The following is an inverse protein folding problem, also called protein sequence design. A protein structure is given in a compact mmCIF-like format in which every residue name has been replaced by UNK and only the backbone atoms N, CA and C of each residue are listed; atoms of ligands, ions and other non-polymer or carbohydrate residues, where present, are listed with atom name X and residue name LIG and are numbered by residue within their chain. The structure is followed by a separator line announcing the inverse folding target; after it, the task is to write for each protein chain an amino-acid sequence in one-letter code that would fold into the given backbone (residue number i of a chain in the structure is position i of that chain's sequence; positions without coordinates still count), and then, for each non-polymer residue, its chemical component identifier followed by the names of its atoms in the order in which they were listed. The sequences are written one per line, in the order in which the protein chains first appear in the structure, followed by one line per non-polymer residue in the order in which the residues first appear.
data_IF_099676551505
#
_entry.id   IF_099676551505
#
_cell.length_a   1.000
_cell.length_b   1.000
_cell.length_c   1.000
_cell.angle_alpha   90.00
_cell.angle_beta   90.00
_cell.angle_gamma   90.00
#
_symmetry.space_group_name_H-M   'P 1'
#
loop_
_entity.id
_entity.type
_entity.pdbx_description
1 polymer ?
#
# COMPACT_ATOMS: atom_id res chain seq x y z
N UNK A 1 -53.44 49.77 -46.46
CA UNK A 1 -54.07 49.56 -45.26
C UNK A 1 -53.77 47.72 -45.28
N UNK A 2 -53.91 47.31 -45.82
CA UNK A 2 -54.70 45.58 -45.94
C UNK A 2 -52.60 45.28 -46.52
N UNK A 3 -51.87 45.64 -47.52
CA UNK A 3 -50.86 45.23 -48.07
C UNK A 3 -49.83 45.47 -47.51
N UNK A 4 -49.58 46.74 -46.56
CA UNK A 4 -48.95 46.96 -45.50
C UNK A 4 -48.38 46.02 -44.42
N UNK A 5 -49.85 45.61 -43.67
CA UNK A 5 -50.18 45.02 -42.74
C UNK A 5 -49.88 43.17 -43.00
N UNK A 6 -50.09 42.63 -44.11
CA UNK A 6 -49.72 41.35 -44.88
C UNK A 6 -47.76 40.93 -44.63
N UNK A 7 -47.53 42.39 -45.07
CA UNK A 7 -45.80 42.70 -45.34
C UNK A 7 -45.51 42.44 -43.43
N UNK A 8 -45.88 43.44 -42.67
CA UNK A 8 -45.33 43.47 -41.46
C UNK A 8 -45.22 41.95 -40.85
N UNK A 9 -46.74 41.09 -41.08
CA UNK A 9 -46.61 39.85 -40.76
C UNK A 9 -46.09 38.86 -40.96
N UNK A 10 -45.69 38.91 -42.49
CA UNK A 10 -44.65 38.17 -42.95
C UNK A 10 -43.34 38.30 -42.40
N UNK A 11 -42.70 39.65 -42.33
CA UNK A 11 -41.60 40.05 -41.86
C UNK A 11 -41.37 39.43 -40.31
N UNK A 12 -42.17 39.74 -39.16
CA UNK A 12 -42.69 39.50 -37.75
C UNK A 12 -42.51 37.63 -37.73
N UNK A 13 -43.04 37.10 -38.78
CA UNK A 13 -42.97 35.35 -38.84
C UNK A 13 -41.50 35.11 -39.15
N UNK A 14 -40.92 35.67 -40.52
CA UNK A 14 -39.36 35.07 -40.43
C UNK A 14 -38.43 35.53 -39.46
N UNK A 15 -38.86 36.97 -38.96
CA UNK A 15 -37.64 36.97 -37.36
C UNK A 15 -38.04 36.05 -36.34
N UNK A 16 -39.50 35.57 -35.96
CA UNK A 16 -39.88 34.87 -34.94
C UNK A 16 -38.96 33.15 -35.16
N UNK A 17 -39.55 33.07 -36.43
CA UNK A 17 -38.80 31.65 -36.44
C UNK A 17 -36.90 31.92 -36.82
N UNK A 18 -36.49 32.75 -37.10
CA UNK A 18 -35.01 32.51 -37.25
C UNK A 18 -34.36 32.60 -35.76
N UNK A 19 -35.26 33.47 -35.04
CA UNK A 19 -34.63 33.34 -33.19
C UNK A 19 -34.80 31.75 -32.77
N UNK A 20 -36.17 31.27 -32.61
CA UNK A 20 -36.72 29.70 -32.56
C UNK A 20 -35.38 28.88 -33.05
N UNK A 21 -34.64 29.47 -34.40
CA UNK A 21 -33.82 28.20 -34.83
C UNK A 21 -32.16 28.27 -34.13
N UNK A 22 -31.88 29.68 -34.04
CA UNK A 22 -30.47 30.29 -33.37
C UNK A 22 -30.80 29.24 -31.54
N UNK A 23 -31.99 29.79 -31.05
CA UNK A 23 -32.36 28.53 -29.66
C UNK A 23 -31.94 27.75 -29.33
N UNK A 24 -32.73 27.03 -30.45
CA UNK A 24 -32.25 25.28 -30.88
C UNK A 24 -30.82 25.05 -30.79
N UNK A 25 -30.46 25.58 -31.77
CA UNK A 25 -29.04 25.79 -32.13
C UNK A 25 -28.36 25.23 -30.83
N UNK A 26 -28.02 26.76 -30.16
CA UNK A 26 -27.54 27.24 -28.79
C UNK A 26 -28.30 25.68 -27.81
N UNK A 27 -28.89 25.41 -27.87
CA UNK A 27 -29.26 24.17 -26.59
C UNK A 27 -29.08 22.69 -27.53
N UNK A 28 -28.77 22.63 -28.84
CA UNK A 28 -27.91 21.40 -29.12
C UNK A 28 -26.16 21.52 -28.55
N UNK A 29 -25.71 22.59 -29.22
CA UNK A 29 -24.60 22.92 -28.85
C UNK A 29 -24.40 22.71 -27.32
N UNK A 30 -25.15 23.56 -26.32
CA UNK A 30 -25.15 23.00 -24.55
C UNK A 30 -25.26 21.59 -24.13
N UNK A 31 -26.19 21.02 -25.05
CA UNK A 31 -26.09 19.65 -24.50
C UNK A 31 -25.05 18.43 -24.78
N UNK A 32 -24.55 18.80 -25.69
CA UNK A 32 -23.37 18.27 -26.35
C UNK A 32 -22.04 18.53 -25.48
N UNK A 33 -22.20 19.82 -24.89
CA UNK A 33 -20.92 20.08 -24.58
C UNK A 33 -20.97 19.43 -22.87
N UNK A 34 -22.53 19.56 -22.40
CA UNK A 34 -22.45 19.29 -21.05
C UNK A 34 -22.62 17.57 -21.41
N UNK A 35 -23.13 16.78 -21.94
CA UNK A 35 -22.73 15.21 -22.05
C UNK A 35 -21.16 15.18 -22.08
N UNK A 36 -20.38 15.99 -23.08
CA UNK A 36 -19.45 15.51 -23.21
C UNK A 36 -18.40 15.99 -21.66
N UNK A 37 -18.77 16.86 -20.97
CA UNK A 37 -18.04 17.08 -19.53
C UNK A 37 -18.46 16.05 -18.54
N UNK A 38 -19.61 15.29 -18.63
CA UNK A 38 -20.20 14.03 -17.50
C UNK A 38 -19.46 13.23 -17.94
N UNK A 39 -19.15 12.74 -19.53
CA UNK A 39 -18.02 11.55 -19.98
C UNK A 39 -16.77 11.91 -19.47
N UNK A 40 -16.24 13.14 -19.67
CA UNK A 40 -15.04 13.17 -18.95
C UNK A 40 -14.78 12.86 -17.17
N UNK A 41 -15.61 13.69 -16.71
CA UNK A 41 -15.67 13.16 -15.28
C UNK A 41 -16.10 11.80 -15.05
N UNK A 42 -16.82 11.28 -15.24
CA UNK A 42 -16.71 9.75 -15.10
C UNK A 42 -15.48 9.07 -15.87
N UNK A 43 -14.37 9.22 -16.47
CA UNK A 43 -13.96 8.68 -17.09
C UNK A 43 -12.46 8.95 -15.88
N UNK A 44 -12.65 10.16 -15.49
CA UNK A 44 -11.47 10.49 -14.29
C UNK A 44 -12.12 9.59 -12.96
N UNK A 45 -13.25 9.57 -12.54
CA UNK A 45 -13.80 8.87 -11.15
C UNK A 45 -13.12 7.49 -11.34
N UNK A 46 -13.67 6.72 -12.89
CA UNK A 46 -13.18 5.32 -13.04
C UNK A 46 -11.53 5.46 -12.89
N UNK A 47 -10.91 6.54 -13.83
CA UNK A 47 -9.82 5.91 -13.44
C UNK A 47 -8.92 6.16 -11.77
N UNK A 48 -9.33 7.17 -11.35
CA UNK A 48 -9.26 7.25 -9.87
C UNK A 48 -9.42 5.83 -8.86
N UNK A 49 -10.48 5.86 -9.35
CA UNK A 49 -11.11 4.44 -8.64
C UNK A 49 -10.27 3.21 -8.44
N UNK A 50 -10.02 3.09 -9.87
CA UNK A 50 -8.75 1.99 -10.41
C UNK A 50 -7.48 1.93 -9.43
N UNK A 51 -6.89 3.44 -9.91
CA UNK A 51 -5.66 3.98 -8.61
C UNK A 51 -6.04 3.70 -7.46
N UNK A 52 -7.07 4.05 -6.74
CA UNK A 52 -6.84 3.89 -5.35
C UNK A 52 -6.69 2.26 -5.07
N UNK A 53 -7.66 1.40 -5.56
CA UNK A 53 -7.99 0.07 -5.47
C UNK A 53 -6.35 -0.60 -5.63
N UNK A 54 -5.62 0.09 -6.18
CA UNK A 54 -4.54 -0.66 -6.68
C UNK A 54 -3.63 -0.17 -5.63
N UNK A 55 -3.15 0.92 -5.00
CA UNK A 55 -2.71 1.35 -4.08
C UNK A 55 -2.75 0.31 -3.13
N UNK A 56 -4.41 0.48 -2.19
CA UNK A 56 -4.54 -0.20 -1.17
C UNK A 56 -4.40 -1.87 -1.06
N UNK A 57 -3.87 -2.66 -2.48
CA UNK A 57 -3.86 -3.52 -2.48
C UNK A 57 -2.36 -3.84 -2.29
N UNK A 58 -1.96 -2.96 -2.86
CA UNK A 58 -0.53 -2.99 -2.37
C UNK A 58 0.01 -2.66 -0.95
N UNK A 59 -0.66 -1.66 -0.48
CA UNK A 59 -0.34 -1.43 1.10
C UNK A 59 -0.99 -2.43 2.05
N UNK A 60 -1.57 -3.34 1.51
CA UNK A 60 -1.86 -4.16 1.99
C UNK A 60 -1.15 -5.57 2.10
N UNK A 61 -0.55 -5.84 1.11
CA UNK A 61 0.68 -6.92 1.05
C UNK A 61 2.16 -6.49 1.78
N UNK A 62 2.13 -5.30 1.85
CA UNK A 62 2.75 -4.62 2.13
C UNK A 62 2.98 -5.08 3.91
N UNK A 63 1.96 -4.93 4.27
CA UNK A 63 1.51 -4.97 5.85
C UNK A 63 1.68 -6.35 6.38
N UNK A 64 1.20 -7.59 5.24
CA UNK A 64 1.12 -9.09 5.96
C UNK A 64 2.34 -9.55 5.54
N UNK A 65 3.81 -8.75 5.08
CA UNK A 65 5.01 -9.63 4.29
C UNK A 65 5.77 -8.31 5.95
N UNK A 66 5.44 -7.43 6.14
CA UNK A 66 5.98 -6.93 7.45
C UNK A 66 5.06 -7.75 8.68
N UNK A 67 4.13 -8.08 8.72
CA UNK A 67 3.85 -8.76 9.90
C UNK A 67 4.02 -10.04 10.01
N UNK A 68 4.77 -11.15 9.07
CA UNK A 68 5.45 -11.95 8.86
C UNK A 68 6.59 -12.33 9.12
N UNK A 69 7.52 -10.57 8.87
CA UNK A 69 8.66 -10.67 9.52
C UNK A 69 8.84 -10.44 11.17
N UNK A 70 7.78 -9.73 11.62
CA UNK A 70 7.60 -9.55 12.78
C UNK A 70 7.16 -10.87 13.51
N UNK A 71 6.60 -11.80 13.42
CA UNK A 71 6.05 -13.08 13.35
C UNK A 71 7.37 -13.98 13.69
N UNK A 72 8.28 -13.60 12.52
CA UNK A 72 9.74 -14.81 12.22
C UNK A 72 10.63 -13.93 13.08
N UNK A 73 10.71 -12.65 13.35
CA UNK A 73 11.59 -12.12 14.74
C UNK A 73 11.22 -12.44 16.15
N UNK A 74 9.79 -12.56 16.13
CA UNK A 74 9.49 -13.00 17.59
C UNK A 74 9.99 -14.78 17.83
N UNK A 75 9.53 -15.48 16.85
CA UNK A 75 9.82 -16.68 17.30
C UNK A 75 11.45 -16.99 17.13
N UNK A 76 12.47 -16.16 16.35
CA UNK A 76 13.65 -16.22 17.03
C UNK A 76 14.32 -15.59 18.07
N UNK A 77 14.06 -14.82 18.55
CA UNK A 77 13.71 -14.01 19.57
C UNK A 77 13.28 -15.28 21.13
N UNK A 78 12.08 -15.90 20.77
CA UNK A 78 11.59 -16.80 21.85
C UNK A 78 12.53 -18.15 22.09
N UNK A 79 13.12 -18.95 20.35
CA UNK A 79 14.35 -19.70 20.44
C UNK A 79 15.39 -19.53 21.17
N UNK A 80 15.61 -17.97 21.09
CA UNK A 80 16.98 -17.69 21.50
C UNK A 80 17.33 -17.73 22.92
N UNK A 81 16.48 -16.98 23.45
CA UNK A 81 15.55 -17.11 24.92
C UNK A 81 15.67 -18.53 25.61
N UNK A 82 15.10 -19.21 24.88
CA UNK A 82 14.45 -20.90 25.36
C UNK A 82 16.17 -21.60 25.44
N UNK A 83 16.66 -21.03 24.38
CA UNK A 83 18.62 -22.21 24.28
C UNK A 83 19.08 -21.82 25.54
N UNK A 84 19.37 -19.77 25.57
CA UNK A 84 19.59 -19.56 26.71
C UNK A 84 19.40 -20.12 28.27
N UNK A 85 17.95 -20.51 28.21
CA UNK A 85 17.90 -20.79 29.79
C UNK A 85 17.70 -22.46 29.77
N UNK A 86 17.64 -22.98 28.99
CA UNK A 86 18.46 -24.47 28.86
C UNK A 86 19.69 -24.70 29.06
N UNK A 87 20.61 -23.65 28.71
CA UNK A 87 22.12 -23.75 29.33
C UNK A 87 22.18 -23.35 30.20
N UNK A 88 21.95 -22.47 30.87
CA UNK A 88 21.91 -21.39 32.43
C UNK A 88 21.80 -22.70 33.23
N UNK A 89 20.84 -23.41 33.12
CA UNK A 89 20.22 -24.69 33.95
C UNK A 89 20.89 -25.60 33.91
N UNK A 90 22.22 -25.61 33.18
CA UNK A 90 22.86 -26.80 32.99
C UNK A 90 24.17 -26.51 33.64
N UNK A 91 24.55 -25.45 34.09
CA UNK A 91 25.77 -24.61 34.77
C UNK A 91 26.49 -24.54 33.33
N UNK A 92 26.20 -24.43 31.87
CA UNK A 92 27.24 -24.70 30.85
C UNK A 92 27.31 -23.01 30.16
N UNK A 93 28.11 -22.89 29.59
CA UNK A 93 27.98 -21.66 29.21
C UNK A 93 27.27 -21.41 27.83
N UNK A 94 26.77 -20.75 27.32
CA UNK A 94 26.30 -20.55 26.20
C UNK A 94 26.97 -19.77 25.05
N UNK A 95 26.96 -20.30 23.94
CA UNK A 95 27.73 -19.68 22.55
C UNK A 95 27.01 -19.05 21.52
N UNK A 96 26.87 -18.22 20.70
CA UNK A 96 26.04 -18.35 19.86
C UNK A 96 27.12 -18.19 18.82
N UNK A 97 27.23 -19.58 18.02
CA UNK A 97 28.15 -19.46 16.55
C UNK A 97 27.34 -18.61 15.45
N UNK A 98 27.47 -17.41 15.40
CA UNK A 98 27.21 -17.16 13.80
C UNK A 98 27.06 -18.00 13.24
N UNK A 99 25.86 -18.04 12.44
CA UNK A 99 25.82 -19.00 10.67
C UNK A 99 25.78 -17.82 9.81
N UNK A 100 26.16 -18.27 8.71
CA UNK A 100 26.15 -17.17 7.26
C UNK A 100 25.04 -17.06 7.43
N UNK A 101 24.88 -16.01 6.30
CA UNK A 101 23.53 -15.66 5.53
C UNK A 101 23.73 -16.93 4.43
N UNK A 102 23.01 -17.83 4.66
CA UNK A 102 22.65 -18.54 3.41
C UNK A 102 21.68 -18.30 2.22
N UNK A 103 22.26 -17.72 1.32
CA UNK A 103 21.50 -17.10 0.07
C UNK A 103 19.81 -17.31 -0.21
N UNK A 104 19.36 -16.28 0.32
CA UNK A 104 17.64 -16.02 0.04
C UNK A 104 17.07 -15.92 1.24
N UNK A 105 16.97 -16.84 2.20
CA UNK A 105 15.41 -16.79 3.12
C UNK A 105 15.99 -16.75 4.38
N UNK A 106 17.27 -17.57 4.71
CA UNK A 106 17.19 -17.76 6.35
C UNK A 106 18.84 -17.05 6.98
N UNK A 107 19.05 -16.83 8.14
CA UNK A 107 19.96 -16.57 8.91
C UNK A 107 20.04 -18.16 10.00
N UNK A 108 21.04 -18.99 9.43
CA UNK A 108 21.19 -20.10 10.16
C UNK A 108 22.11 -19.69 11.65
N UNK A 109 21.22 -19.98 12.84
CA UNK A 109 21.74 -19.96 13.68
C UNK A 109 22.16 -21.00 14.69
N UNK A 110 23.51 -21.38 14.91
CA UNK A 110 23.79 -22.63 15.62
C UNK A 110 24.13 -22.11 17.06
N UNK A 111 23.51 -22.42 17.98
CA UNK A 111 23.16 -22.29 19.63
C UNK A 111 24.12 -23.33 19.88
N UNK A 112 25.61 -23.69 20.46
CA UNK A 112 26.46 -24.56 21.41
C UNK A 112 26.28 -24.32 23.01
N UNK A 113 25.61 -25.45 23.62
CA UNK A 113 25.70 -25.00 24.86
C UNK A 113 27.09 -25.94 25.34
N UNK A 114 28.34 -25.36 26.01
CA UNK A 114 29.57 -25.55 26.73
C UNK A 114 29.63 -25.94 27.70
N UNK A 115 30.08 -26.60 28.61
CA UNK A 115 30.28 -27.37 29.52
C UNK A 115 31.65 -26.29 30.40
N UNK A 116 31.73 -25.90 30.96
CA UNK A 116 33.23 -24.93 31.27
C UNK A 116 34.15 -26.12 31.70
N UNK A 117 35.43 -26.16 30.95
CA UNK A 117 36.35 -26.74 31.49
C UNK A 117 37.31 -26.24 32.93
N UNK A 118 36.96 -27.03 33.98
CA UNK A 118 37.34 -26.73 34.94
C UNK A 118 38.44 -26.06 35.14
N UNK A 119 38.17 -24.54 35.56
CA UNK A 119 39.20 -23.95 35.52
C UNK A 119 40.37 -24.78 36.53
N UNK A 120 41.62 -24.87 36.16
CA UNK A 120 42.91 -25.42 36.99
C UNK A 120 43.22 -24.27 37.91
N UNK A 121 42.50 -24.40 39.32
CA UNK A 121 42.58 -23.41 40.22
C UNK A 121 44.04 -24.03 40.76
N UNK A 122 45.05 -23.23 40.76
CA UNK A 122 46.53 -22.87 40.78
C UNK A 122 46.63 -22.24 42.65
N UNK A 123 46.17 -23.50 43.07
CA UNK A 123 45.88 -23.77 44.56
C UNK A 123 47.77 -23.28 45.16
N UNK A 124 48.25 -22.27 45.35
CA UNK A 124 49.70 -21.95 45.73
C UNK A 124 49.16 -22.92 47.11
N UNK A 125 50.19 -23.98 47.30
CA UNK A 125 50.22 -24.29 48.92
C UNK A 125 50.31 -23.03 49.80
N UNK A 126 49.57 -22.76 50.96
CA UNK A 126 49.77 -21.54 51.76
C UNK A 126 50.29 -23.07 53.07
N UNK A 127 51.69 -22.65 53.31
CA UNK A 127 52.47 -23.66 53.97
C UNK A 127 51.99 -23.28 55.38
N UNK A 128 51.72 -24.65 56.80
CA UNK A 128 51.30 -23.80 57.74
C UNK A 128 52.64 -23.32 58.45
#
# INVERSE_FOLDING_TARGET
GIELGQEQQKTSNIETNNQIKVEQEKQKTSNIETNNQIKVEQEQQKTSNIETNNQIKVEQERQKTEQEKQKTIKAQKDFIKYAEQNCQENHNQFFIKKGGIKAGIGIEVEAECKTPKPAKTNQTPIQP
#
